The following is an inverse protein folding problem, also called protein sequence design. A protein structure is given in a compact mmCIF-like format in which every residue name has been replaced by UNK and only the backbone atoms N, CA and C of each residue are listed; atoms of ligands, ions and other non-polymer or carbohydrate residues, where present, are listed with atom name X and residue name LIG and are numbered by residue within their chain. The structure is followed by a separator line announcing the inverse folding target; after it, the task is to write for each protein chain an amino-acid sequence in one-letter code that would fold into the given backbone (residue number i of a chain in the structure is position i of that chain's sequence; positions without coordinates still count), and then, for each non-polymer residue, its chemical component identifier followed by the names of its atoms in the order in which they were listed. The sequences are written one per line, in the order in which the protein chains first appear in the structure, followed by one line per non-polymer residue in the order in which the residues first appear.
data_IF_083945780649
#
_entry.id   IF_083945780649
#
_cell.length_a   1.000
_cell.length_b   1.000
_cell.length_c   1.000
_cell.angle_alpha   90.00
_cell.angle_beta   90.00
_cell.angle_gamma   90.00
#
_symmetry.space_group_name_H-M   'P 1'
#
loop_
_entity.id
_entity.type
_entity.pdbx_description
1 polymer ?
#
# COMPACT_ATOMS: atom_id res chain seq x y z
N UNK A 1 21.53 3.14 -76.73
CA UNK A 1 20.52 2.87 -77.85
C UNK A 1 18.86 3.51 -76.90
N UNK A 2 18.32 3.60 -78.06
CA UNK A 2 16.77 4.04 -77.89
C UNK A 2 15.74 4.81 -76.60
N UNK A 3 15.79 6.04 -77.25
CA UNK A 3 14.76 6.84 -76.61
C UNK A 3 13.46 5.97 -76.97
N UNK A 4 12.46 6.29 -76.14
CA UNK A 4 10.72 5.93 -76.47
C UNK A 4 9.80 5.55 -75.08
N UNK A 5 8.73 6.37 -74.51
CA UNK A 5 7.99 7.25 -74.62
C UNK A 5 6.71 7.23 -73.38
N UNK A 6 5.64 7.96 -73.33
CA UNK A 6 5.22 9.64 -73.49
C UNK A 6 4.81 10.37 -72.94
N UNK A 7 4.63 11.67 -72.88
CA UNK A 7 4.03 12.59 -71.93
C UNK A 7 2.40 12.09 -72.27
N UNK A 8 1.26 12.66 -71.77
CA UNK A 8 0.66 14.63 -71.69
C UNK A 8 0.00 14.15 -70.39
N UNK A 9 -0.66 14.65 -69.77
CA UNK A 9 -1.33 16.32 -70.49
C UNK A 9 -1.40 17.56 -69.40
N UNK A 10 -1.53 18.71 -70.11
CA UNK A 10 -1.52 19.81 -69.64
C UNK A 10 -2.62 20.74 -70.30
N UNK A 11 -3.59 21.66 -69.77
CA UNK A 11 -4.91 22.21 -69.70
C UNK A 11 -5.42 22.96 -68.57
N UNK A 12 -5.71 23.87 -68.11
CA UNK A 12 -4.77 25.29 -69.07
C UNK A 12 -5.30 26.41 -67.88
N UNK A 13 -4.34 27.72 -68.03
CA UNK A 13 -4.74 28.84 -66.82
C UNK A 13 -5.79 29.79 -67.19
N UNK A 14 -6.83 30.07 -66.52
CA UNK A 14 -7.14 31.64 -66.49
C UNK A 14 -6.81 32.33 -65.37
N UNK A 15 -6.23 33.24 -65.19
CA UNK A 15 -5.99 33.91 -64.00
C UNK A 15 -6.15 35.48 -64.23
N UNK A 16 -7.18 35.98 -63.45
CA UNK A 16 -7.04 37.73 -63.59
C UNK A 16 -6.41 38.13 -62.21
N UNK A 17 -6.29 39.10 -61.17
CA UNK A 17 -6.14 39.51 -60.29
C UNK A 17 -6.98 40.29 -59.48
N UNK A 18 -6.82 40.38 -57.85
CA UNK A 18 -7.50 41.46 -57.43
C UNK A 18 -6.58 41.68 -55.78
N UNK A 19 -6.18 42.55 -55.19
CA UNK A 19 -5.64 43.58 -54.51
C UNK A 19 -5.23 42.56 -52.84
N UNK A 20 -3.98 42.58 -52.51
CA UNK A 20 -3.88 42.42 -51.48
C UNK A 20 -3.77 43.68 -50.21
N UNK A 21 -5.49 43.24 -50.08
CA UNK A 21 -5.04 44.33 -48.69
C UNK A 21 -4.28 43.97 -47.54
N UNK A 22 -3.85 44.81 -46.39
CA UNK A 22 -3.34 44.33 -45.23
C UNK A 22 -3.73 43.26 -44.43
N UNK A 23 -2.89 42.58 -44.07
CA UNK A 23 -3.58 41.70 -42.85
C UNK A 23 -2.19 41.89 -41.92
N UNK A 24 -2.19 42.86 -41.09
CA UNK A 24 -1.20 42.57 -40.09
C UNK A 24 -1.54 41.01 -39.75
N UNK A 25 -0.68 39.97 -39.25
CA UNK A 25 -0.65 39.08 -38.67
C UNK A 25 -0.31 38.94 -37.53
N UNK A 26 -0.93 39.23 -35.96
CA UNK A 26 -0.38 38.92 -34.89
C UNK A 26 -0.23 37.28 -35.13
N UNK A 27 1.38 37.00 -34.34
CA UNK A 27 2.15 35.54 -34.44
C UNK A 27 1.49 35.33 -33.22
N UNK A 28 0.92 33.92 -33.28
CA UNK A 28 0.20 33.47 -32.47
C UNK A 28 0.53 32.91 -31.05
N UNK A 29 0.28 33.88 -29.91
CA UNK A 29 0.99 33.69 -28.42
C UNK A 29 0.95 32.44 -28.51
N UNK A 30 1.81 32.06 -28.00
CA UNK A 30 2.49 30.48 -27.30
C UNK A 30 1.51 30.44 -26.06
N UNK A 31 0.70 29.79 -25.99
CA UNK A 31 0.19 29.11 -25.10
C UNK A 31 0.60 29.06 -23.83
N UNK A 32 0.79 29.63 -22.97
CA UNK A 32 1.65 29.26 -21.73
C UNK A 32 1.06 27.94 -20.84
N UNK A 33 1.41 26.93 -21.19
CA UNK A 33 0.91 25.82 -20.19
C UNK A 33 1.11 26.28 -19.24
N UNK A 34 -0.14 26.25 -18.33
CA UNK A 34 -0.26 26.22 -17.21
C UNK A 34 0.56 25.71 -16.37
N UNK A 35 1.25 26.10 -14.72
CA UNK A 35 1.96 25.23 -14.53
C UNK A 35 0.78 24.12 -13.69
N UNK A 36 1.19 22.96 -13.51
CA UNK A 36 0.04 21.36 -13.02
C UNK A 36 -0.15 21.97 -11.47
N UNK A 37 -1.41 22.41 -11.35
CA UNK A 37 -1.85 22.91 -10.13
C UNK A 37 -1.20 22.24 -8.43
N UNK A 38 -0.94 22.59 -7.80
CA UNK A 38 -0.04 21.96 -7.15
C UNK A 38 -0.69 21.08 -6.31
N UNK A 39 -0.33 19.43 -6.45
CA UNK A 39 -0.71 18.51 -5.88
C UNK A 39 -1.02 18.67 -4.27
N UNK A 40 -2.42 18.38 -4.27
CA UNK A 40 -3.32 18.29 -3.24
C UNK A 40 -2.43 16.97 -2.05
N UNK A 41 -2.03 15.98 -2.94
CA UNK A 41 -0.96 14.49 -2.25
C UNK A 41 0.04 15.08 -1.67
N UNK A 42 0.62 15.80 -2.36
CA UNK A 42 2.33 16.29 -1.80
C UNK A 42 2.17 16.05 -0.46
N UNK A 43 1.65 17.37 0.70
CA UNK A 43 2.20 17.33 2.03
C UNK A 43 1.82 16.31 2.97
N UNK A 44 1.04 15.07 2.08
CA UNK A 44 0.75 14.29 3.17
C UNK A 44 1.34 12.93 2.54
N UNK A 45 2.57 12.98 1.42
CA UNK A 45 2.72 12.03 1.02
C UNK A 45 4.32 11.89 1.83
N UNK A 46 4.29 10.01 1.99
CA UNK A 46 5.37 10.04 2.86
C UNK A 46 4.95 8.77 4.25
N UNK A 47 5.93 8.25 4.94
CA UNK A 47 5.40 7.17 5.97
C UNK A 47 5.95 7.64 7.18
N UNK A 48 5.12 7.40 8.25
CA UNK A 48 4.88 7.77 9.37
C UNK A 48 4.85 6.90 10.46
N UNK A 49 5.66 6.89 11.51
CA UNK A 49 5.49 6.03 12.84
C UNK A 49 4.54 6.89 13.92
N UNK A 50 3.38 5.96 14.34
CA UNK A 50 2.42 5.75 15.32
C UNK A 50 3.41 6.67 16.92
N UNK A 51 3.36 7.78 17.36
CA UNK A 51 3.80 8.06 18.38
C UNK A 51 2.90 8.66 19.51
N UNK A 52 1.17 8.56 19.34
CA UNK A 52 0.18 8.91 20.35
C UNK A 52 -1.21 8.63 19.47
N UNK A 53 -1.88 9.06 20.65
CA UNK A 53 -3.49 9.75 20.88
C UNK A 53 -3.75 10.45 21.49
N UNK A 54 -4.94 11.47 21.00
CA UNK A 54 -5.44 12.47 21.68
C UNK A 54 -6.64 12.50 22.07
N UNK A 55 -7.53 12.17 23.66
CA UNK A 55 -9.03 12.29 23.37
C UNK A 55 -9.09 13.98 24.09
N UNK A 56 -10.53 14.09 24.28
CA UNK A 56 -10.64 15.34 24.61
C UNK A 56 -11.04 15.10 26.17
N UNK A 57 -10.69 15.96 26.96
CA UNK A 57 -10.47 16.17 28.33
C UNK A 57 -11.86 16.63 28.61
N UNK A 58 -12.49 16.79 29.78
CA UNK A 58 -13.24 16.84 30.62
C UNK A 58 -13.21 18.71 30.18
N UNK A 59 -13.30 19.62 29.74
CA UNK A 59 -13.16 21.01 29.18
C UNK A 59 -13.59 20.68 27.86
N UNK A 60 -13.38 19.81 26.79
CA UNK A 60 -13.50 19.64 25.62
C UNK A 60 -11.74 19.30 24.58
N UNK A 61 -10.93 20.00 25.15
CA UNK A 61 -9.94 20.31 24.89
C UNK A 61 -9.00 19.06 24.58
N UNK A 62 -8.40 18.90 23.55
CA UNK A 62 -7.39 17.76 23.37
C UNK A 62 -6.05 17.41 24.00
N UNK A 63 -6.06 16.65 25.09
CA UNK A 63 -5.21 16.05 25.94
C UNK A 63 -4.52 14.37 25.52
N UNK A 64 -2.96 14.09 25.83
CA UNK A 64 -2.72 13.01 25.05
C UNK A 64 -3.79 11.68 25.83
N UNK A 65 -3.46 10.79 25.14
CA UNK A 65 -3.58 9.58 26.21
C UNK A 65 -2.28 9.09 27.34
N UNK A 66 -2.47 9.15 28.45
CA UNK A 66 -1.52 8.43 29.34
C UNK A 66 -0.86 6.87 28.62
N UNK A 67 -0.15 6.61 29.13
CA UNK A 67 0.10 5.26 29.03
C UNK A 67 -0.04 4.81 27.87
N UNK A 68 0.24 5.22 26.53
CA UNK A 68 -0.04 5.11 24.96
C UNK A 68 1.34 4.05 24.61
N UNK A 69 0.23 2.68 24.65
CA UNK A 69 1.25 1.37 24.39
C UNK A 69 0.94 0.81 23.02
N UNK A 70 1.22 1.36 21.95
CA UNK A 70 1.02 1.20 20.44
C UNK A 70 2.36 1.50 19.92
N UNK A 71 2.57 0.53 18.85
CA UNK A 71 3.45 0.83 17.66
C UNK A 71 3.03 0.51 16.02
N UNK A 72 3.12 1.22 15.24
CA UNK A 72 2.48 0.95 14.16
C UNK A 72 3.12 2.28 12.88
N UNK A 73 2.77 1.96 11.67
CA UNK A 73 2.94 2.37 10.56
C UNK A 73 1.74 2.90 9.75
N UNK A 74 1.92 4.53 9.52
CA UNK A 74 1.08 4.48 8.22
C UNK A 74 1.38 4.93 6.59
N UNK A 75 1.51 4.96 5.80
CA UNK A 75 1.90 5.48 4.30
C UNK A 75 0.80 6.22 3.42
N UNK A 76 1.44 6.84 3.14
CA UNK A 76 0.66 7.75 1.88
C UNK A 76 1.43 7.59 0.67
N UNK A 77 1.11 7.52 -0.35
CA UNK A 77 2.03 7.22 -1.53
C UNK A 77 1.97 8.89 -2.31
N UNK A 78 2.96 9.08 -3.29
CA UNK A 78 2.75 9.64 -4.25
C UNK A 78 1.30 9.05 -5.32
N UNK A 79 1.80 8.05 -5.47
CA UNK A 79 0.33 7.32 -6.35
C UNK A 79 -0.92 6.90 -6.20
N UNK A 80 -1.38 7.90 -5.37
CA UNK A 80 -2.51 7.89 -4.66
C UNK A 80 -3.20 6.94 -3.71
N UNK A 81 -2.40 5.66 -3.22
CA UNK A 81 -2.44 5.01 -1.90
C UNK A 81 -2.16 4.90 -0.60
N UNK A 82 -2.48 4.19 0.28
CA UNK A 82 -2.47 4.21 1.47
C UNK A 82 -2.60 2.98 2.13
N UNK A 83 -1.81 2.99 3.13
CA UNK A 83 -1.82 1.62 4.35
C UNK A 83 -1.34 1.64 5.44
N UNK A 84 -2.26 0.95 6.31
CA UNK A 84 -1.66 1.53 8.24
C UNK A 84 -1.60 0.14 8.45
N UNK A 85 -0.76 -0.49 9.60
CA UNK A 85 -0.67 -1.43 10.70
C UNK A 85 -0.57 -0.91 11.95
N UNK A 86 -1.02 -0.86 12.71
CA UNK A 86 -0.77 -0.65 14.21
C UNK A 86 -1.29 -1.95 15.19
N UNK A 87 -0.20 -1.79 16.36
CA UNK A 87 -0.77 -3.17 17.20
C UNK A 87 0.05 -2.35 18.52
N UNK A 88 -1.01 -3.17 19.80
CA UNK A 88 -0.77 -3.04 21.27
C UNK A 88 0.84 -3.52 21.46
N UNK A 89 1.43 -3.30 21.98
CA UNK A 89 3.06 -3.61 22.20
C UNK A 89 3.04 -5.16 22.93
N UNK A 90 1.62 -4.77 24.37
CA UNK A 90 2.35 -5.86 24.97
C UNK A 90 0.88 -7.44 24.83
N UNK A 91 1.40 -7.41 23.31
CA UNK A 91 0.36 -8.70 23.02
C UNK A 91 1.30 -10.34 23.21
N UNK A 92 0.23 -10.72 24.06
CA UNK A 92 0.64 -12.15 24.51
C UNK A 92 0.45 -12.94 23.70
N UNK A 93 1.58 -13.70 23.76
CA UNK A 93 1.98 -15.24 22.63
C UNK A 93 1.03 -16.32 23.01
N UNK A 94 0.31 -16.63 21.55
CA UNK A 94 -0.60 -18.07 21.53
C UNK A 94 0.83 -19.01 22.22
N UNK A 95 -0.42 -19.85 23.40
CA UNK A 95 0.08 -21.01 24.23
C UNK A 95 0.47 -21.89 23.18
N UNK A 96 0.17 -22.42 22.12
CA UNK A 96 1.52 -23.34 21.03
C UNK A 96 1.68 -22.87 20.05
N UNK A 97 2.35 -23.64 19.00
CA UNK A 97 3.11 -22.89 17.77
C UNK A 97 1.76 -23.00 16.61
N UNK A 98 0.59 -24.42 17.28
CA UNK A 98 -0.36 -24.90 16.25
C UNK A 98 -1.09 -23.53 15.99
N UNK A 99 -2.06 -24.04 15.62
CA UNK A 99 -3.68 -23.41 15.28
C UNK A 99 -4.86 -23.05 16.78
N UNK A 100 -4.51 -21.03 16.85
CA UNK A 100 -4.99 -20.78 18.18
C UNK A 100 -6.06 -21.16 18.24
N UNK A 101 -6.65 -20.83 19.65
CA UNK A 101 -8.05 -20.84 20.13
C UNK A 101 -8.63 -19.87 19.88
N UNK A 102 -10.29 -19.26 19.42
CA UNK A 102 -10.87 -18.11 18.83
C UNK A 102 -10.74 -17.34 20.37
N UNK A 103 -10.44 -17.67 21.74
CA UNK A 103 -10.29 -16.47 22.46
C UNK A 103 -8.87 -15.74 22.82
N UNK A 104 -7.64 -16.77 22.46
CA UNK A 104 -6.43 -16.42 21.92
C UNK A 104 -6.70 -15.03 20.74
N UNK A 105 -7.28 -15.61 19.61
CA UNK A 105 -7.15 -14.99 19.12
C UNK A 105 -8.08 -13.24 18.63
N UNK A 106 -9.30 -13.22 19.59
CA UNK A 106 -10.31 -12.27 20.23
C UNK A 106 -9.24 -11.71 21.60
N UNK A 107 -8.72 -12.01 21.73
CA UNK A 107 -7.55 -10.95 22.90
C UNK A 107 -6.45 -10.50 22.20
N UNK A 108 -5.68 -11.06 21.32
CA UNK A 108 -4.13 -10.63 20.11
C UNK A 108 -4.92 -9.85 19.00
N UNK A 109 -6.39 -9.56 18.63
CA UNK A 109 -6.81 -8.81 17.85
C UNK A 109 -7.24 -7.09 18.24
N UNK A 110 -7.46 -7.46 20.12
CA UNK A 110 -7.84 -6.16 20.64
C UNK A 110 -6.55 -4.96 20.42
N UNK A 111 -7.08 -3.53 20.08
CA UNK A 111 -6.37 -2.69 19.53
C UNK A 111 -5.51 -3.02 18.09
N UNK A 112 -6.16 -4.04 17.53
CA UNK A 112 -4.85 -4.27 15.82
C UNK A 112 -6.02 -3.76 15.09
N UNK A 113 -5.25 -3.04 14.49
CA UNK A 113 -5.31 -2.24 13.19
C UNK A 113 -4.88 -2.40 12.05
N UNK A 114 -5.29 -2.88 11.14
CA UNK A 114 -4.51 -3.16 9.85
C UNK A 114 -5.38 -2.63 8.68
N UNK A 115 -5.27 -2.00 7.30
CA UNK A 115 -5.87 -1.88 6.12
C UNK A 115 -5.29 -1.07 5.48
N UNK A 116 -5.26 -1.32 3.86
CA UNK A 116 -4.89 -0.69 2.86
C UNK A 116 -6.03 -0.06 1.73
N UNK A 117 -5.65 0.53 0.80
CA UNK A 117 -6.85 1.34 -0.49
C UNK A 117 -6.46 2.00 -0.95
N UNK A 118 -7.13 2.55 -1.88
CA UNK A 118 -6.67 3.88 -2.68
C UNK A 118 -6.62 5.14 -1.20
N UNK A 119 -6.25 6.50 -1.87
CA UNK A 119 -6.73 7.65 -0.88
C UNK A 119 -6.76 8.67 -1.54
N UNK A 120 -8.07 9.52 -1.29
CA UNK A 120 -8.40 11.37 -2.29
C UNK A 120 -7.88 11.96 -1.09
N UNK A 121 -7.65 13.03 -1.47
CA UNK A 121 -7.19 14.55 -0.74
C UNK A 121 -8.50 15.15 -1.05
N UNK A 122 -9.27 16.10 -0.03
CA UNK A 122 -10.49 16.90 -0.09
C UNK A 122 -10.16 17.93 0.68
N UNK A 123 -10.81 18.86 0.68
CA UNK A 123 -11.43 20.09 1.28
C UNK A 123 -12.72 20.46 1.93
N UNK A 124 -13.23 21.09 2.94
CA UNK A 124 -14.32 21.43 3.38
C UNK A 124 -14.54 22.54 4.03
N UNK A 125 -16.05 23.11 4.99
CA UNK A 125 -15.59 24.09 5.87
C UNK A 125 -14.95 23.57 7.28
N UNK A 126 -14.39 22.63 7.46
CA UNK A 126 -13.77 21.93 8.45
C UNK A 126 -12.07 21.97 8.28
N UNK A 127 -11.98 22.03 7.14
CA UNK A 127 -10.63 21.76 6.60
C UNK A 127 -10.24 20.88 5.38
N UNK A 128 -8.90 20.49 5.59
CA UNK A 128 -8.28 19.57 4.63
C UNK A 128 -8.54 18.13 5.62
N UNK A 129 -8.98 17.16 4.33
CA UNK A 129 -9.63 15.97 4.82
C UNK A 129 -8.75 14.74 3.95
N UNK A 130 -8.59 13.64 4.02
CA UNK A 130 -8.45 12.71 3.50
C UNK A 130 -9.55 11.35 3.87
N UNK A 131 -9.82 11.00 2.48
CA UNK A 131 -11.12 9.67 2.66
C UNK A 131 -9.74 8.38 2.18
N UNK A 132 -9.91 7.39 3.22
CA UNK A 132 -9.38 6.17 2.95
C UNK A 132 -10.28 5.19 2.44
N UNK A 133 -10.09 4.64 1.29
CA UNK A 133 -11.07 3.98 0.86
C UNK A 133 -10.84 2.50 0.95
N UNK A 134 -10.99 1.98 1.86
CA UNK A 134 -10.51 0.56 2.30
C UNK A 134 -11.12 -0.51 1.45
N UNK A 135 -9.94 -1.20 0.49
CA UNK A 135 -9.92 -2.49 0.10
C UNK A 135 -9.93 -3.71 0.43
N UNK A 136 -8.89 -3.30 2.03
CA UNK A 136 -8.77 -4.77 2.41
C UNK A 136 -8.37 -4.00 3.91
N UNK A 137 -8.76 -4.81 4.66
CA UNK A 137 -8.84 -4.17 6.29
C UNK A 137 -9.31 -5.89 7.38
N UNK A 138 -8.38 -6.02 8.73
CA UNK A 138 -8.09 -6.61 9.15
C UNK A 138 -10.23 -6.93 9.65
N UNK A 139 -11.04 -5.78 10.24
CA UNK A 139 -12.45 -6.40 10.25
C UNK A 139 -12.91 -6.13 9.39
N UNK A 140 -13.93 -7.29 8.98
CA UNK A 140 -14.55 -7.63 8.07
C UNK A 140 -16.33 -6.70 7.77
N UNK A 141 -16.32 -5.77 9.12
CA UNK A 141 -17.31 -4.83 8.74
C UNK A 141 -16.89 -3.51 8.69
N UNK A 142 -15.82 -3.08 8.41
CA UNK A 142 -14.81 -1.92 9.24
C UNK A 142 -15.45 -0.63 8.10
N UNK A 143 -15.89 0.08 8.62
CA UNK A 143 -15.72 1.79 7.59
C UNK A 143 -15.31 1.48 6.19
N UNK A 144 -15.27 1.49 5.35
CA UNK A 144 -15.26 1.39 3.88
C UNK A 144 -14.45 2.61 3.61
N UNK A 145 -15.42 3.52 3.17
CA UNK A 145 -14.55 4.98 2.91
C UNK A 145 -14.80 6.08 3.85
N UNK A 146 -13.35 6.02 4.63
CA UNK A 146 -13.15 6.62 6.07
C UNK A 146 -12.79 7.65 5.90
N UNK A 147 -12.68 9.01 6.41
CA UNK A 147 -13.37 10.12 6.32
C UNK A 147 -11.85 10.87 7.61
N UNK A 148 -10.91 11.35 7.55
CA UNK A 148 -9.96 11.59 8.27
C UNK A 148 -9.30 13.16 7.93
N UNK A 149 -9.98 13.85 8.94
CA UNK A 149 -9.41 15.13 9.02
C UNK A 149 -7.60 15.20 8.97
N UNK A 150 -7.24 16.07 8.96
CA UNK A 150 -5.55 16.33 8.60
C UNK A 150 -5.32 17.47 9.47
N UNK A 151 -4.81 17.51 10.47
CA UNK A 151 -3.51 18.97 10.61
C UNK A 151 -2.12 18.30 10.73
N UNK A 152 -1.13 19.05 9.79
CA UNK A 152 0.32 18.89 10.02
C UNK A 152 1.06 20.36 10.65
N UNK A 153 2.03 19.31 11.48
CA UNK A 153 2.71 20.46 12.43
C UNK A 153 4.01 19.97 12.49
N UNK A 154 4.79 19.98 11.31
CA UNK A 154 6.18 20.25 11.60
C UNK A 154 6.49 18.95 10.96
N UNK A 155 6.98 17.87 11.41
CA UNK A 155 7.13 16.14 11.15
C UNK A 155 5.79 15.51 11.77
N UNK A 156 4.84 16.60 12.04
CA UNK A 156 3.90 15.84 12.91
C UNK A 156 2.53 15.49 11.98
N UNK A 157 1.96 14.23 11.67
CA UNK A 157 0.64 14.35 10.96
C UNK A 157 -0.31 13.90 11.93
N UNK A 158 -1.53 14.90 12.27
CA UNK A 158 -2.06 14.38 13.43
C UNK A 158 -3.35 14.32 12.39
N UNK A 159 -4.25 12.71 12.56
CA UNK A 159 -5.18 12.67 11.68
C UNK A 159 -6.68 12.30 12.95
N UNK A 160 -7.31 13.36 12.69
CA UNK A 160 -8.77 13.30 13.59
C UNK A 160 -9.86 12.88 12.59
N UNK A 161 -10.50 11.33 13.04
CA UNK A 161 -11.50 10.65 12.45
C UNK A 161 -12.91 11.57 12.80
N UNK A 162 -13.95 11.77 11.73
CA UNK A 162 -14.88 12.06 11.39
C UNK A 162 -15.45 11.61 12.76
N UNK A 163 -16.57 12.29 13.43
CA UNK A 163 -18.01 11.76 14.11
C UNK A 163 -18.89 11.39 13.11
N UNK A 164 -19.78 10.34 13.53
CA UNK A 164 -21.52 10.22 12.93
C UNK A 164 -21.81 11.40 12.86
N UNK A 165 -21.59 12.97 13.12
CA UNK A 165 -22.21 14.04 12.39
C UNK A 165 -21.25 14.60 11.39
N UNK A 166 -20.24 13.90 10.62
CA UNK A 166 -19.10 13.97 9.65
C UNK A 166 -18.53 15.40 10.09
N UNK A 167 -18.79 16.43 11.24
CA UNK A 167 -18.00 17.61 11.32
C UNK A 167 -16.70 17.24 12.34
N UNK A 168 -15.84 17.82 12.18
CA UNK A 168 -14.06 17.58 13.09
C UNK A 168 -14.97 18.15 13.71
N UNK A 169 -15.33 19.22 14.73
CA UNK A 169 -15.81 19.85 15.97
C UNK A 169 -16.32 18.77 16.67
N UNK A 170 -16.39 17.44 16.77
CA UNK A 170 -17.26 16.80 17.11
C UNK A 170 -16.47 15.23 17.43
N UNK A 171 -15.56 15.19 16.48
CA UNK A 171 -14.77 13.97 16.81
C UNK A 171 -14.16 13.95 18.17
N UNK A 172 -14.05 12.56 18.47
CA UNK A 172 -13.52 12.04 19.67
C UNK A 172 -12.00 11.56 20.44
N UNK A 173 -11.40 11.97 19.20
CA UNK A 173 -9.86 11.64 19.35
C UNK A 173 -9.18 11.71 18.02
N UNK A 174 -7.94 12.03 18.41
CA UNK A 174 -7.00 12.56 17.60
C UNK A 174 -5.75 11.20 17.61
N UNK A 175 -5.24 10.89 16.12
CA UNK A 175 -4.17 9.76 16.40
C UNK A 175 -2.58 10.99 15.67
N UNK A 176 -1.44 10.80 16.48
CA UNK A 176 -0.42 11.55 16.14
C UNK A 176 0.40 10.54 15.53
N UNK A 177 0.85 10.90 14.48
CA UNK A 177 1.95 10.04 13.45
C UNK A 177 3.05 11.01 13.55
N UNK A 178 4.51 10.91 13.45
CA UNK A 178 5.49 11.61 13.09
C UNK A 178 6.30 10.99 11.78
N UNK A 179 6.55 11.79 10.89
CA UNK A 179 7.24 11.48 9.90
C UNK A 179 8.87 10.78 9.98
N UNK A 180 8.74 9.55 9.15
CA UNK A 180 10.20 9.06 8.99
C UNK A 180 10.90 9.67 8.28
N UNK A 181 12.31 9.73 8.01
CA UNK A 181 13.37 10.38 7.42
C UNK A 181 13.13 9.53 6.34
N UNK A 182 13.22 9.60 5.35
CA UNK A 182 13.59 8.76 3.91
C UNK A 182 15.34 8.21 4.31
N UNK A 183 16.17 6.98 4.03
CA UNK A 183 16.51 6.23 4.56
C UNK A 183 17.91 6.44 3.21
N UNK A 184 19.26 5.87 3.00
CA UNK A 184 20.36 5.75 1.51
C UNK A 184 19.77 4.40 1.47
N UNK A 185 19.29 4.02 0.13
CA UNK A 185 18.75 2.49 -0.18
C UNK A 185 19.53 2.88 -1.53
N UNK A 186 20.24 1.23 -1.32
CA UNK A 186 21.13 1.15 -2.57
C UNK A 186 20.32 0.90 -4.01
N UNK A 187 20.84 0.87 -5.07
CA UNK A 187 19.97 0.80 -6.67
C UNK A 187 19.61 -0.45 -6.24
N UNK A 188 19.60 -1.17 -5.89
CA UNK A 188 18.52 -2.22 -5.76
C UNK A 188 17.67 -2.32 -4.87
N UNK A 189 17.84 -2.12 -4.01
CA UNK A 189 16.47 -1.82 -2.89
C UNK A 189 15.82 -0.62 -3.13
N UNK A 190 15.99 0.28 -4.11
CA UNK A 190 15.57 0.87 -4.60
C UNK A 190 14.04 0.81 -5.61
N UNK A 191 14.82 -0.49 -6.30
CA UNK A 191 13.86 -1.26 -7.15
C UNK A 191 12.48 -1.80 -6.57
N UNK A 192 12.39 -2.12 -5.22
CA UNK A 192 11.54 -2.77 -4.33
C UNK A 192 10.41 -1.77 -4.35
N UNK A 193 10.62 -0.18 -4.53
CA UNK A 193 9.92 0.98 -3.78
C UNK A 193 8.29 1.07 -4.39
N UNK A 194 7.16 0.96 -3.35
CA UNK A 194 5.52 1.09 -3.95
C UNK A 194 5.42 0.28 -3.23
N UNK A 195 4.29 0.36 -3.60
CA UNK A 195 2.80 -1.02 -3.32
C UNK A 195 2.43 -2.06 -4.71
N UNK A 196 2.46 -2.82 -4.49
CA UNK A 196 2.53 -4.08 -5.39
C UNK A 196 1.15 -4.78 -5.22
N UNK A 197 0.04 -5.15 -6.05
CA UNK A 197 -1.25 -6.23 -5.81
C UNK A 197 -0.42 -7.54 -5.75
N UNK A 198 -1.02 -8.52 -4.90
CA UNK A 198 -0.88 -10.23 -5.43
C UNK A 198 -1.54 -10.65 -6.68
N UNK A 199 -0.98 -11.10 -7.72
CA UNK A 199 -1.81 -11.84 -8.50
C UNK A 199 -2.12 -13.26 -7.95
N UNK A 200 -0.95 -13.91 -7.93
CA UNK A 200 -1.36 -15.26 -7.42
C UNK A 200 0.00 -15.82 -6.49
N UNK A 201 0.05 -16.84 -6.14
CA UNK A 201 0.69 -17.84 -5.49
C UNK A 201 0.84 -19.30 -6.34
N UNK A 202 2.26 -19.59 -6.29
CA UNK A 202 2.47 -20.84 -7.45
C UNK A 202 3.33 -21.92 -6.25
N UNK A 203 3.42 -22.96 -6.26
CA UNK A 203 4.24 -24.17 -5.31
C UNK A 203 5.42 -24.57 -7.02
N UNK A 204 6.42 -25.34 -6.35
CA UNK A 204 7.49 -25.72 -7.26
C UNK A 204 8.12 -26.99 -6.68
N UNK A 205 8.64 -28.43 -6.94
CA UNK A 205 8.67 -29.14 -6.42
C UNK A 205 10.63 -28.67 -7.31
N UNK A 206 11.86 -29.37 -6.71
CA UNK A 206 13.05 -29.09 -7.11
C UNK A 206 13.86 -30.28 -7.94
N UNK A 207 13.38 -30.41 -9.17
CA UNK A 207 14.21 -31.34 -9.84
C UNK A 207 15.57 -30.94 -10.34
N UNK A 208 16.64 -32.29 -10.58
CA UNK A 208 17.64 -31.56 -11.43
C UNK A 208 18.70 -30.10 -10.66
N UNK A 209 17.92 -30.07 -9.42
CA UNK A 209 18.61 -28.66 -8.41
C UNK A 209 17.82 -27.35 -9.39
N UNK A 210 17.06 -27.55 -10.06
CA UNK A 210 16.22 -26.51 -10.69
C UNK A 210 14.50 -26.46 -10.21
N UNK A 211 13.71 -25.63 -9.83
CA UNK A 211 12.44 -25.48 -9.42
C UNK A 211 11.42 -25.69 -10.69
N UNK A 212 10.63 -26.32 -10.39
CA UNK A 212 9.90 -26.66 -11.52
C UNK A 212 8.44 -26.41 -11.06
N UNK A 213 7.77 -25.63 -11.49
CA UNK A 213 6.30 -24.76 -11.03
C UNK A 213 5.25 -25.70 -11.28
N UNK A 214 4.72 -26.41 -10.48
CA UNK A 214 3.19 -26.47 -10.42
C UNK A 214 2.50 -26.63 -11.71
N UNK A 215 2.32 -25.43 -11.92
CA UNK A 215 1.14 -24.42 -12.58
C UNK A 215 -0.12 -24.27 -12.36
N UNK A 216 0.08 -24.58 -10.81
CA UNK A 216 -1.43 -24.45 -10.10
C UNK A 216 -1.56 -23.06 -9.97
N UNK A 217 -1.60 -22.18 -10.16
CA UNK A 217 -1.64 -20.65 -9.43
C UNK A 217 -2.95 -20.66 -8.40
N UNK A 218 -2.70 -20.35 -7.05
CA UNK A 218 -3.60 -20.01 -6.32
C UNK A 218 -4.08 -18.44 -6.10
N UNK A 219 -5.20 -18.26 -6.77
CA UNK A 219 -5.46 -16.51 -6.61
C UNK A 219 -6.44 -16.70 -5.48
N UNK A 220 -6.64 -17.17 -4.09
CA UNK A 220 -7.66 -17.33 -2.95
C UNK A 220 -7.13 -15.97 -2.14
N UNK A 221 -6.11 -15.19 -2.30
CA UNK A 221 -5.64 -14.22 -2.11
C UNK A 221 -4.87 -12.75 -2.70
N UNK A 222 -5.45 -13.39 -4.34
CA UNK A 222 -4.95 -11.70 -5.04
C UNK A 222 -5.73 -10.30 -4.59
N UNK A 223 -5.27 -9.60 -4.74
CA UNK A 223 -5.42 -8.13 -4.57
C UNK A 223 -5.27 -7.68 -3.06
N UNK A 224 -4.27 -8.84 -2.47
CA UNK A 224 -3.44 -8.61 -1.25
C UNK A 224 -2.39 -7.71 -1.73
N UNK A 225 -2.05 -7.10 -0.83
CA UNK A 225 -0.66 -6.06 -0.69
C UNK A 225 0.43 -6.10 -0.46
N UNK A 226 2.06 -5.96 -0.83
CA UNK A 226 2.80 -5.19 -0.35
C UNK A 226 3.47 -4.17 -0.93
N UNK A 227 4.08 -3.46 0.15
CA UNK A 227 4.57 -2.28 0.02
C UNK A 227 5.89 -2.16 0.38
N UNK A 228 6.83 -1.06 0.07
CA UNK A 228 8.50 -0.70 0.16
C UNK A 228 8.14 0.62 0.30
N UNK A 229 9.12 1.25 1.25
CA UNK A 229 9.04 3.10 1.67
C UNK A 229 10.01 3.66 1.25
N UNK A 230 10.25 4.76 1.23
CA UNK A 230 11.67 5.36 0.46
C UNK A 230 12.49 5.32 2.51
N UNK A 231 11.74 5.26 3.38
CA UNK A 231 11.97 5.24 4.65
C UNK A 231 12.77 4.01 5.68
N UNK A 232 12.65 2.67 4.31
CA UNK A 232 13.40 1.29 4.15
C UNK A 232 12.43 0.62 5.17
N UNK A 233 11.10 0.65 4.99
CA UNK A 233 10.08 0.27 5.91
C UNK A 233 8.91 -0.53 4.55
N UNK A 234 8.61 -1.51 5.31
CA UNK A 234 7.65 -2.12 4.57
C UNK A 234 6.54 -2.43 5.36
N UNK A 235 5.37 -3.14 4.77
CA UNK A 235 4.22 -3.42 5.22
C UNK A 235 3.61 -4.49 4.29
N UNK A 236 2.90 -5.74 4.62
CA UNK A 236 2.30 -6.82 3.86
C UNK A 236 0.57 -6.62 4.63
N UNK A 237 -0.54 -6.98 3.71
CA UNK A 237 -1.41 -7.32 4.24
C UNK A 237 -1.95 -8.48 2.97
N UNK A 238 -2.11 -9.76 3.65
CA UNK A 238 -2.73 -10.92 2.78
C UNK A 238 -4.24 -11.39 3.32
N UNK A 239 -4.75 -10.83 2.56
CA UNK A 239 -6.63 -11.00 2.36
C UNK A 239 -6.89 -12.46 1.53
N UNK A 240 -8.11 -12.59 2.25
CA UNK A 240 -8.61 -14.01 1.31
C UNK A 240 -9.36 -13.09 0.27
N UNK A 241 -9.77 -13.23 -0.48
CA UNK A 241 -10.08 -12.66 -1.71
C UNK A 241 -11.79 -12.96 -1.84
N UNK A 242 -12.02 -14.38 -1.30
CA UNK A 242 -13.66 -14.43 -1.29
C UNK A 242 -13.79 -13.71 0.02
N UNK A 243 -15.15 -13.15 -0.23
CA UNK A 243 -16.35 -12.33 0.72
C UNK A 243 -15.83 -12.81 2.09
N UNK A 244 -15.43 -12.04 2.91
CA UNK A 244 -15.34 -12.18 4.45
C UNK A 244 -17.07 -11.94 5.34
N UNK A 245 -17.35 -12.23 5.80
CA UNK A 245 -19.06 -12.25 6.73
C UNK A 245 -18.45 -10.99 7.80
N UNK A 246 -19.10 -9.98 7.63
CA UNK A 246 -19.06 -8.89 8.76
C UNK A 246 -19.67 -9.21 10.11
N UNK A 247 -19.22 -8.52 11.33
CA UNK A 247 -19.39 -9.26 12.69
C UNK A 247 -20.82 -8.92 12.82
N UNK A 248 -21.45 -9.71 13.76
CA UNK A 248 -23.31 -9.52 13.69
C UNK A 248 -23.40 -8.15 15.03
N UNK A 249 -22.61 -7.53 14.84
CA UNK A 249 -22.73 -6.25 15.96
C UNK A 249 -21.33 -5.16 16.06
N UNK A 250 -21.00 -4.56 16.30
CA UNK A 250 -19.76 -3.22 16.92
C UNK A 250 -18.11 -4.33 17.46
N UNK A 251 -19.14 -5.34 18.04
CA UNK A 251 -17.87 -5.82 18.86
C UNK A 251 -17.68 -7.43 18.36
N UNK A 252 -17.30 -7.85 18.13
CA UNK A 252 -17.03 -9.81 17.43
C UNK A 252 -17.29 -10.44 18.44
N UNK A 253 -17.24 -11.72 18.41
CA UNK A 253 -17.52 -12.51 19.21
C UNK A 253 -15.80 -13.40 19.13
N UNK A 254 -15.54 -14.10 19.48
CA UNK A 254 -14.27 -14.70 19.72
C UNK A 254 -13.92 -15.72 18.35
N UNK A 255 -15.25 -16.37 17.78
CA UNK A 255 -15.30 -16.89 16.34
C UNK A 255 -15.41 -16.26 15.09
N UNK A 256 -15.96 -14.75 15.05
CA UNK A 256 -15.53 -13.72 14.43
C UNK A 256 -14.56 -13.33 14.31
N UNK A 257 -13.79 -13.21 15.34
CA UNK A 257 -12.34 -12.82 15.13
C UNK A 257 -11.40 -13.97 14.60
N UNK A 258 -11.67 -15.33 14.88
CA UNK A 258 -10.79 -16.33 14.44
C UNK A 258 -11.40 -16.36 13.24
N UNK A 259 -12.48 -16.36 12.26
CA UNK A 259 -12.97 -16.26 10.87
C UNK A 259 -11.97 -14.82 10.49
N UNK A 260 -11.75 -13.41 11.36
CA UNK A 260 -11.28 -12.60 10.45
C UNK A 260 -9.46 -12.88 10.49
N UNK A 261 -8.92 -13.60 11.45
CA UNK A 261 -7.59 -13.89 11.59
C UNK A 261 -7.34 -14.85 10.76
N UNK A 262 -8.13 -15.95 10.02
CA UNK A 262 -7.90 -16.75 9.11
C UNK A 262 -7.93 -16.36 7.83
N UNK A 263 -8.62 -15.69 7.48
CA UNK A 263 -8.71 -14.78 6.34
C UNK A 263 -8.01 -13.32 6.33
N UNK A 264 -7.28 -13.37 6.90
CA UNK A 264 -6.22 -11.95 7.13
C UNK A 264 -4.89 -11.89 7.84
N UNK A 265 -3.76 -12.11 6.96
CA UNK A 265 -2.65 -12.25 7.29
C UNK A 265 -2.19 -10.48 7.52
N UNK A 266 -1.08 -10.58 7.96
CA UNK A 266 -0.23 -9.12 8.03
C UNK A 266 0.60 -8.79 8.79
N UNK A 267 2.11 -7.95 8.24
CA UNK A 267 2.61 -7.75 8.98
C UNK A 267 3.73 -6.69 8.65
N UNK A 268 4.89 -5.65 9.27
CA UNK A 268 5.06 -4.78 9.07
C UNK A 268 6.77 -4.21 10.08
N UNK A 269 7.39 -3.82 9.59
CA UNK A 269 8.50 -3.02 10.11
C UNK A 269 9.65 -2.75 8.88
N UNK A 270 11.04 -2.66 9.28
CA UNK A 270 12.19 -2.49 8.32
C UNK A 270 12.48 -3.29 7.33
N UNK A 271 13.04 -3.23 6.25
CA UNK A 271 13.62 -4.15 5.68
C UNK A 271 15.17 -4.04 5.04
N UNK A 272 15.69 -5.18 4.34
CA UNK A 272 17.21 -5.08 4.09
C UNK A 272 17.08 -6.23 2.93
N UNK A 273 18.04 -5.16 2.06
CA UNK A 273 18.00 -6.45 0.13
C UNK A 273 19.95 -6.51 0.55
N UNK A 274 19.92 -7.60 0.44
CA UNK A 274 21.44 -8.53 -0.26
C UNK A 274 21.29 -8.93 -1.04
N UNK A 275 21.35 -7.91 -2.38
CA UNK A 275 21.86 -8.08 -3.74
C UNK A 275 22.97 -8.74 -4.13
N UNK A 276 24.06 -9.10 -3.24
CA UNK A 276 25.54 -9.99 -3.43
C UNK A 276 25.26 -11.05 -2.91
N UNK A 277 24.26 -11.69 -2.60
CA UNK A 277 24.26 -13.04 -1.98
C UNK A 277 23.55 -13.88 -3.64
N UNK A 278 23.84 -15.16 -3.50
CA UNK A 278 23.55 -16.20 -4.21
C UNK A 278 22.53 -16.99 -3.68
N UNK A 279 21.67 -17.45 -4.13
CA UNK A 279 20.78 -16.49 -4.83
C UNK A 279 20.26 -15.40 -3.76
N UNK A 280 20.20 -13.67 -4.63
CA UNK A 280 19.94 -12.59 -3.53
C UNK A 280 18.26 -13.03 -3.09
N UNK A 281 18.25 -12.31 -1.86
CA UNK A 281 17.26 -12.21 -0.93
C UNK A 281 16.73 -10.38 -0.18
N UNK A 282 15.58 -10.60 -0.07
CA UNK A 282 15.26 -9.55 1.19
C UNK A 282 14.60 -10.08 2.41
N UNK A 283 15.47 -9.49 3.26
CA UNK A 283 14.66 -9.50 5.35
C UNK A 283 13.50 -8.39 5.41
N UNK A 284 12.43 -9.00 5.70
CA UNK A 284 11.54 -8.70 6.77
C UNK A 284 11.84 -8.70 7.74
N UNK A 285 12.36 -7.33 8.50
CA UNK A 285 12.29 -7.29 10.12
C UNK A 285 10.76 -7.42 10.44
N UNK A 286 10.23 -8.01 10.99
CA UNK A 286 8.39 -8.00 11.56
C UNK A 286 8.53 -7.18 12.86
N UNK A 287 9.20 -6.21 13.06
CA UNK A 287 8.23 -5.62 14.41
C UNK A 287 7.09 -5.73 15.08
N UNK A 288 6.00 -5.92 13.97
CA UNK A 288 4.75 -6.50 13.93
C UNK A 288 4.34 -7.32 13.33
N UNK A 289 2.97 -7.88 13.76
CA UNK A 289 2.26 -8.73 12.81
C UNK A 289 1.06 -9.62 13.20
N UNK A 290 0.53 -10.17 12.91
CA UNK A 290 -1.30 -10.72 13.26
C UNK A 290 -0.88 -11.41 14.32
N UNK A 291 0.11 -12.13 14.31
CA UNK A 291 0.65 -13.50 14.76
C UNK A 291 1.51 -13.01 16.06
N UNK A 292 1.06 -12.45 17.06
CA UNK A 292 2.10 -12.36 18.50
C UNK A 292 3.01 -13.27 18.66
N UNK A 293 4.05 -12.24 19.15
CA UNK A 293 5.48 -12.69 19.51
C UNK A 293 5.93 -11.82 19.87
N UNK A 294 7.18 -12.55 20.66
CA UNK A 294 8.13 -12.34 21.28
C UNK A 294 9.23 -11.14 20.41
N UNK A 295 9.16 -10.09 20.49
CA UNK A 295 9.67 -8.92 19.54
C UNK A 295 10.28 -9.55 18.39
N UNK A 296 11.19 -8.83 17.74
CA UNK A 296 11.17 -8.21 16.25
C UNK A 296 11.31 -10.04 15.70
N UNK A 297 10.93 -10.56 14.54
CA UNK A 297 10.87 -11.95 13.79
C UNK A 297 11.49 -11.69 12.48
N UNK A 298 12.65 -11.93 11.63
CA UNK A 298 13.10 -12.02 10.53
C UNK A 298 12.60 -13.16 10.11
N UNK A 299 12.42 -12.48 8.55
CA UNK A 299 11.34 -13.28 7.03
C UNK A 299 12.39 -13.25 5.73
N UNK A 300 13.41 -14.11 5.79
CA UNK A 300 13.90 -14.24 4.42
C UNK A 300 13.22 -14.63 3.17
N UNK A 301 13.04 -13.92 2.03
CA UNK A 301 12.68 -13.97 1.08
C UNK A 301 13.34 -13.62 -0.07
N UNK A 302 13.96 -14.94 -1.04
CA UNK A 302 14.49 -15.17 -2.27
C UNK A 302 13.72 -14.22 -3.30
N UNK A 303 14.56 -13.35 -3.80
CA UNK A 303 13.28 -12.23 -5.10
C UNK A 303 13.82 -12.67 -6.30
N UNK A 304 12.85 -12.29 -6.88
CA UNK A 304 13.33 -11.74 -8.58
C UNK A 304 12.67 -10.98 -8.83
N UNK A 305 13.25 -9.32 -9.41
CA UNK A 305 12.21 -8.22 -10.29
C UNK A 305 12.45 -8.26 -11.63
N UNK A 306 11.32 -8.71 -11.97
CA UNK A 306 10.80 -8.54 -13.89
C UNK A 306 10.09 -7.58 -14.25
N UNK A 307 11.03 -6.20 -14.67
CA UNK A 307 9.55 -4.97 -15.04
C UNK A 307 9.01 -4.78 -13.61
N UNK A 308 7.51 -4.61 -13.47
CA UNK A 308 6.78 -4.76 -12.62
C UNK A 308 6.20 -5.43 -11.62
N UNK A 309 6.84 -6.75 -11.80
CA UNK A 309 6.47 -8.03 -11.37
C UNK A 309 8.03 -8.46 -10.40
N UNK A 310 7.61 -8.28 -9.27
CA UNK A 310 8.27 -8.95 -7.86
C UNK A 310 8.03 -10.54 -7.73
N UNK A 311 8.70 -11.53 -7.72
CA UNK A 311 8.38 -12.78 -7.02
C UNK A 311 9.35 -12.68 -6.14
N UNK A 312 8.60 -13.67 -5.04
CA UNK A 312 9.11 -13.58 -3.39
C UNK A 312 9.18 -15.18 -3.09
N UNK A 313 9.94 -15.96 -2.88
CA UNK A 313 10.09 -17.16 -2.12
C UNK A 313 10.77 -17.22 -1.16
N UNK A 314 9.85 -18.44 0.13
CA UNK A 314 11.08 -18.43 0.61
C UNK A 314 12.21 -19.18 0.54
N UNK A 315 13.28 -20.07 1.35
CA UNK A 315 14.37 -21.17 0.64
C UNK A 315 13.46 -22.31 0.54
N UNK A 316 13.61 -22.76 -0.33
CA UNK A 316 12.79 -24.27 -0.17
C UNK A 316 13.18 -25.32 0.44
N UNK A 317 12.24 -26.31 1.20
CA UNK A 317 12.11 -27.08 2.29
C UNK A 317 12.36 -28.87 1.78
N UNK A 318 12.65 -29.77 2.48
CA UNK A 318 12.65 -31.14 1.86
C UNK A 318 11.44 -30.95 2.88
N UNK A 319 10.18 -32.04 2.16
CA UNK A 319 9.35 -32.73 2.46
C UNK A 319 9.18 -34.17 3.40
N UNK A 320 8.82 -34.68 3.53
CA UNK A 320 8.53 -35.78 4.53
C UNK A 320 8.89 -37.23 3.52
N UNK A 321 8.27 -36.82 2.17
CA UNK A 321 8.73 -37.62 0.88
C UNK A 321 10.19 -37.82 0.59
N UNK A 322 10.67 -36.72 1.00
CA UNK A 322 12.13 -36.54 0.78
C UNK A 322 12.52 -35.48 -0.83
N UNK A 323 11.29 -34.97 -1.09
CA UNK A 323 11.24 -34.01 -2.02
C UNK A 323 11.74 -32.69 -1.67
N UNK A 324 12.25 -31.81 -2.49
CA UNK A 324 12.60 -30.63 -1.86
C UNK A 324 11.37 -29.72 -2.57
N UNK A 325 10.82 -28.49 -1.52
CA UNK A 325 9.50 -27.90 -2.00
C UNK A 325 9.36 -26.72 -1.87
N UNK A 326 8.87 -25.32 -2.58
CA UNK A 326 9.12 -24.42 -1.91
C UNK A 326 7.74 -23.49 -2.66
N UNK A 327 7.87 -22.18 -2.76
CA UNK A 327 6.22 -21.40 -3.26
C UNK A 327 6.51 -20.45 -3.63
N UNK A 328 6.39 -19.59 -4.79
CA UNK A 328 6.29 -17.96 -4.60
C UNK A 328 4.89 -17.22 -4.48
N UNK A 329 5.29 -15.65 -4.73
CA UNK A 329 4.10 -15.09 -4.61
C UNK A 329 4.57 -13.96 -5.52
N UNK A 330 3.31 -13.92 -6.77
CA UNK A 330 4.14 -12.51 -7.63
C UNK A 330 3.44 -11.73 -7.39
N UNK A 331 3.98 -10.75 -7.20
CA UNK A 331 3.06 -9.09 -6.81
C UNK A 331 3.60 -7.93 -8.28
N UNK A 332 2.75 -7.51 -8.13
CA UNK A 332 2.44 -6.29 -9.50
C UNK A 332 2.37 -4.96 -9.22
N UNK A 333 3.29 -3.96 -9.48
CA UNK A 333 3.32 -2.77 -9.22
C UNK A 333 2.45 -2.25 -9.60
N UNK A 334 1.81 -1.16 -8.63
CA UNK A 334 0.10 -0.56 -8.72
C UNK A 334 0.30 0.83 -9.26
N UNK A 335 -0.25 0.40 -10.84
CA UNK A 335 -0.89 1.82 -11.56
C UNK A 335 -0.51 3.76 -10.41
N UNK A 336 -0.27 4.34 -11.71
CA UNK A 336 -0.28 6.00 -10.87
C UNK A 336 -1.57 6.53 -10.88
N UNK A 337 -2.54 6.80 -9.66
CA UNK A 337 -3.72 7.12 -9.98
C UNK A 337 -3.50 8.29 -9.73
N UNK A 338 -4.80 9.46 -10.92
CA UNK A 338 -5.39 10.39 -10.65
C UNK A 338 -5.58 11.32 -9.37
N UNK A 339 -5.23 12.55 -9.27
CA UNK A 339 -5.55 13.31 -7.98
C UNK A 339 -7.32 12.89 -7.47
#
# INVERSE_FOLDING_TARGET
MRSTRTTLIVAALVGLPLALAGCAGEAPEAAMEAAPAPSMRAPIVGTYQLVGRNVKDESGAWAPVEDFNSLGYITYSDRGYMAVNVMPLDREPFADDGEPTAEEVHAALQGYTAYYGPFSVEEDADGGYLIHHRIGQINPGGEVDAKRYYDIEGDRLILTPASETGMKSDAARQVVWERLPDVELSAEAQRFLGMRELLYTDSYVVEDGAPVESGNRNEDRAGSWILYTPTGHMMVHLMAREGRTPYAGDTPTPEESLAAYRTYGGYFGPFTVHEDADPPYVVHHQEGRTRPVSGVTDAERLYQLDGDVLRLGGRPRTNEDGETVGGHLYWELLPHRPE
#
